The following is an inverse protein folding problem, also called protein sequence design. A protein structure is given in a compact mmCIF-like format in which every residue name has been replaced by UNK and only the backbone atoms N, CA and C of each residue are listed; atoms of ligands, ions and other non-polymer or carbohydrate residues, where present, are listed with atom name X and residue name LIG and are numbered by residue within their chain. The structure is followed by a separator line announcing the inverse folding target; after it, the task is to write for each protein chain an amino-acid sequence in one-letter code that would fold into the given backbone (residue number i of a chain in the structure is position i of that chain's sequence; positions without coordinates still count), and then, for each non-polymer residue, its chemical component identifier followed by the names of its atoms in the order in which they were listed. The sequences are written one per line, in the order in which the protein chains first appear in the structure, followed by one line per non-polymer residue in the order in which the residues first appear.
data_IF_812336548634
#
_entry.id   IF_812336548634
#
_cell.length_a   1.000
_cell.length_b   1.000
_cell.length_c   1.000
_cell.angle_alpha   90.00
_cell.angle_beta   90.00
_cell.angle_gamma   90.00
#
_symmetry.space_group_name_H-M   'P 1'
#
loop_
_entity.id
_entity.type
_entity.pdbx_description
1 polymer ?
#
# COMPACT_ATOMS: atom_id res chain seq x y z
N UNK A 1 -34.61 2.95 81.54
CA UNK A 1 -33.79 3.44 80.52
C UNK A 1 -34.46 3.68 78.97
N UNK A 2 -34.82 4.54 78.21
CA UNK A 2 -35.67 4.33 77.01
C UNK A 2 -35.11 4.13 75.67
N UNK A 3 -35.87 3.71 75.07
CA UNK A 3 -35.92 4.18 73.66
C UNK A 3 -34.88 3.15 72.25
N UNK A 4 -35.11 3.12 71.25
CA UNK A 4 -36.28 2.69 69.92
C UNK A 4 -35.32 2.11 68.99
N UNK A 5 -36.35 1.14 68.86
CA UNK A 5 -36.71 1.03 67.55
C UNK A 5 -35.51 1.21 65.82
N UNK A 6 -36.03 0.24 64.96
CA UNK A 6 -35.78 0.20 63.60
C UNK A 6 -35.03 -1.31 63.06
N UNK A 7 -35.30 -2.04 62.53
CA UNK A 7 -36.20 -2.31 60.83
C UNK A 7 -35.00 -2.21 59.85
N UNK A 8 -34.42 -3.16 59.70
CA UNK A 8 -34.95 -3.60 57.78
C UNK A 8 -33.69 -4.59 57.24
N UNK A 9 -34.60 -5.95 56.93
CA UNK A 9 -34.74 -6.65 55.54
C UNK A 9 -33.84 -6.28 54.48
N UNK A 10 -32.54 -7.63 54.42
CA UNK A 10 -31.60 -8.15 53.46
C UNK A 10 -32.36 -8.98 52.49
N UNK A 11 -33.47 -8.78 51.52
CA UNK A 11 -33.88 -10.09 50.70
C UNK A 11 -32.65 -10.23 49.56
N UNK A 12 -31.48 -11.40 49.75
CA UNK A 12 -30.56 -11.47 49.06
C UNK A 12 -31.92 -12.13 47.49
N UNK A 13 -31.91 -12.02 46.21
CA UNK A 13 -32.25 -12.74 44.92
C UNK A 13 -31.27 -12.64 44.29
N UNK A 14 -30.39 -13.89 43.85
CA UNK A 14 -29.55 -13.97 42.87
C UNK A 14 -30.05 -13.87 41.94
N UNK A 15 -30.31 -12.87 41.30
CA UNK A 15 -30.51 -12.13 39.58
C UNK A 15 -29.53 -13.19 38.71
N UNK A 16 -30.02 -13.23 37.84
CA UNK A 16 -29.22 -13.46 36.72
C UNK A 16 -28.57 -12.31 36.22
N UNK A 17 -27.34 -12.59 36.25
CA UNK A 17 -26.53 -11.02 34.96
C UNK A 17 -26.73 -11.55 33.83
N UNK A 18 -27.92 -10.29 33.41
CA UNK A 18 -28.46 -9.56 32.21
C UNK A 18 -27.04 -9.32 31.59
N UNK A 19 -26.52 -10.15 30.58
CA UNK A 19 -25.52 -9.31 29.52
C UNK A 19 -25.59 -8.07 29.27
N UNK A 20 -25.00 -7.57 29.24
CA UNK A 20 -25.03 -5.34 28.82
C UNK A 20 -25.52 -6.23 27.20
N UNK A 21 -26.14 -5.82 26.49
CA UNK A 21 -25.99 -5.76 24.92
C UNK A 21 -24.90 -4.56 24.53
N UNK A 22 -24.50 -3.97 25.27
CA UNK A 22 -23.34 -2.89 24.86
C UNK A 22 -22.18 -2.97 24.97
N UNK A 23 -21.89 -4.44 25.44
CA UNK A 23 -20.21 -4.73 25.94
C UNK A 23 -19.30 -4.64 24.18
N UNK A 24 -19.82 -4.88 23.19
CA UNK A 24 -18.71 -4.86 22.02
C UNK A 24 -18.91 -3.80 21.26
N UNK A 25 -19.21 -2.94 20.94
CA UNK A 25 -19.20 -1.87 19.89
C UNK A 25 -19.07 -0.42 21.07
N UNK A 26 -17.82 0.08 21.12
CA UNK A 26 -17.18 1.21 21.18
C UNK A 26 -15.90 1.79 20.75
N UNK A 27 -16.01 1.48 19.16
CA UNK A 27 -15.28 1.96 18.25
C UNK A 27 -15.76 3.09 16.98
N UNK A 28 -15.47 4.02 17.36
CA UNK A 28 -15.93 5.95 17.36
C UNK A 28 -16.74 5.51 15.56
N UNK A 29 -18.18 5.65 16.40
CA UNK A 29 -19.27 6.29 14.92
C UNK A 29 -18.82 7.60 15.51
N UNK A 30 -18.62 8.10 13.48
CA UNK A 30 -18.79 9.78 13.41
C UNK A 30 -20.14 9.94 14.06
N UNK A 31 -20.82 11.61 14.68
CA UNK A 31 -21.78 11.74 14.77
C UNK A 31 -22.71 11.96 13.25
N UNK A 32 -23.86 11.39 13.27
CA UNK A 32 -24.51 11.80 11.77
C UNK A 32 -24.46 13.11 11.17
N UNK A 33 -24.51 14.46 12.50
CA UNK A 33 -24.23 15.69 11.64
C UNK A 33 -22.78 15.96 10.98
N UNK A 34 -21.96 15.63 11.82
CA UNK A 34 -20.13 15.39 11.72
C UNK A 34 -20.26 14.83 10.25
N UNK A 35 -20.97 13.49 9.89
CA UNK A 35 -21.05 12.82 8.52
C UNK A 35 -21.82 13.70 7.62
N UNK A 36 -22.70 14.40 7.77
CA UNK A 36 -23.30 15.04 6.91
C UNK A 36 -22.57 16.64 6.58
N UNK A 37 -21.74 17.09 7.09
CA UNK A 37 -21.10 18.19 6.76
C UNK A 37 -19.68 17.12 5.71
N UNK A 38 -19.15 16.18 5.94
CA UNK A 38 -17.91 16.24 5.26
C UNK A 38 -19.10 15.45 4.24
N UNK A 39 -20.09 14.55 4.19
CA UNK A 39 -20.28 14.60 2.72
C UNK A 39 -20.61 15.85 1.84
N UNK A 40 -21.17 17.08 2.44
CA UNK A 40 -22.34 17.73 1.70
C UNK A 40 -20.73 19.21 1.57
N UNK A 41 -19.82 19.18 2.10
CA UNK A 41 -18.66 20.44 2.27
C UNK A 41 -17.46 20.17 1.99
N UNK A 42 -16.66 18.73 2.50
CA UNK A 42 -15.63 18.27 2.63
C UNK A 42 -14.96 17.65 1.29
N UNK A 43 -16.19 16.75 0.92
CA UNK A 43 -16.08 16.47 -0.63
C UNK A 43 -16.14 16.76 -1.65
N UNK A 44 -16.40 18.38 -1.41
CA UNK A 44 -16.65 18.95 -2.92
C UNK A 44 -15.32 19.15 -2.99
N UNK A 45 -14.35 19.73 -1.48
CA UNK A 45 -12.76 20.00 -1.79
C UNK A 45 -11.75 18.97 -2.44
N UNK A 46 -12.30 17.94 -2.90
CA UNK A 46 -11.64 16.98 -3.49
C UNK A 46 -10.91 17.43 -4.96
N UNK A 47 -11.91 18.38 -5.52
CA UNK A 47 -11.75 18.96 -6.68
C UNK A 47 -11.36 20.33 -7.11
N UNK A 48 -11.17 20.97 -5.85
CA UNK A 48 -10.13 21.85 -5.90
C UNK A 48 -8.66 21.34 -6.60
N UNK A 49 -8.61 22.59 -7.80
CA UNK A 49 -6.82 22.60 -8.36
C UNK A 49 -6.53 20.83 -8.87
N UNK A 50 -7.98 20.64 -9.48
CA UNK A 50 -7.94 19.20 -10.24
C UNK A 50 -6.44 19.02 -11.66
N UNK A 51 -5.82 18.48 -11.27
CA UNK A 51 -5.04 18.08 -12.54
C UNK A 51 -5.39 18.21 -14.06
N UNK A 52 -5.41 18.79 -15.37
CA UNK A 52 -5.97 18.97 -16.10
C UNK A 52 -6.58 17.95 -17.02
N UNK A 53 -5.53 17.24 -17.01
CA UNK A 53 -5.26 15.75 -17.46
C UNK A 53 -6.45 14.59 -17.02
N UNK A 54 -6.88 14.68 -15.62
CA UNK A 54 -8.11 14.13 -15.45
C UNK A 54 -9.58 14.38 -15.85
N UNK A 55 -9.93 15.34 -16.85
CA UNK A 55 -10.93 16.06 -17.39
C UNK A 55 -12.06 16.03 -16.22
N UNK A 56 -11.66 16.51 -14.85
CA UNK A 56 -12.54 16.80 -13.88
C UNK A 56 -13.80 18.10 -13.80
N UNK A 57 -15.20 17.31 -13.97
CA UNK A 57 -16.57 17.91 -14.15
C UNK A 57 -16.41 19.24 -13.11
N UNK A 58 -16.44 18.94 -12.36
CA UNK A 58 -16.72 19.63 -10.53
C UNK A 58 -14.62 20.28 -10.34
N UNK A 59 -14.13 20.16 -11.23
CA UNK A 59 -12.79 21.41 -10.66
C UNK A 59 -13.30 22.73 -10.86
N UNK A 60 -12.27 23.13 -9.30
CA UNK A 60 -12.30 24.46 -8.73
C UNK A 60 -11.15 25.00 -8.98
N UNK A 61 -10.68 25.90 -10.04
CA UNK A 61 -9.69 26.55 -9.90
C UNK A 61 -9.44 27.91 -8.92
N UNK A 62 -8.11 27.98 -8.07
CA UNK A 62 -8.03 28.87 -7.42
C UNK A 62 -6.04 28.92 -7.09
N UNK A 63 -6.31 29.97 -6.99
CA UNK A 63 -4.84 30.25 -7.24
C UNK A 63 -3.72 29.16 -6.44
N UNK A 64 -2.96 28.51 -6.67
CA UNK A 64 -2.41 27.77 -6.21
C UNK A 64 -0.94 28.34 -5.12
N UNK A 65 -1.38 27.68 -3.82
CA UNK A 65 0.00 28.35 -2.52
C UNK A 65 0.36 27.56 -1.91
N UNK A 66 1.44 27.79 -0.81
CA UNK A 66 1.40 26.51 0.03
C UNK A 66 0.27 26.45 1.33
N UNK A 67 -0.72 27.14 1.35
CA UNK A 67 -1.91 27.13 2.25
C UNK A 67 -3.06 26.25 1.30
N UNK A 68 -3.23 26.06 0.12
CA UNK A 68 -3.97 25.44 -0.53
C UNK A 68 -3.42 24.05 -0.55
N UNK A 69 -1.77 24.24 -0.77
CA UNK A 69 -1.38 22.73 -0.64
C UNK A 69 -1.71 21.62 1.11
N UNK A 70 -1.52 22.41 2.00
CA UNK A 70 -1.68 22.59 3.41
C UNK A 70 -3.74 22.47 3.44
N UNK A 71 -4.03 22.51 3.16
CA UNK A 71 -5.97 22.48 2.91
C UNK A 71 -6.69 21.47 2.83
N UNK A 72 -5.90 21.09 1.45
CA UNK A 72 -5.48 19.67 0.62
C UNK A 72 -5.43 18.45 1.32
N UNK A 73 -4.10 18.51 2.07
CA UNK A 73 -3.83 17.50 2.66
C UNK A 73 -4.43 17.35 3.72
N UNK A 74 -4.87 18.20 4.52
CA UNK A 74 -6.18 18.31 5.34
C UNK A 74 -7.51 17.38 5.24
N UNK A 75 -7.93 17.98 3.86
CA UNK A 75 -9.22 17.41 3.41
C UNK A 75 -9.04 15.83 2.89
N UNK A 76 -7.53 15.49 2.80
CA UNK A 76 -7.46 14.36 2.25
C UNK A 76 -7.32 12.99 3.65
N UNK A 77 -6.77 13.89 4.69
CA UNK A 77 -6.92 13.50 6.09
C UNK A 77 -7.88 13.52 6.45
N UNK A 78 -9.19 14.25 6.74
CA UNK A 78 -10.49 14.39 7.12
C UNK A 78 -10.98 12.94 6.44
N UNK A 79 -10.95 13.01 5.08
CA UNK A 79 -11.76 11.63 4.22
C UNK A 79 -11.31 9.94 5.28
N UNK A 80 -9.81 10.58 5.24
CA UNK A 80 -9.26 9.30 5.49
C UNK A 80 -9.90 8.57 6.56
N UNK A 81 -9.44 9.51 7.44
CA UNK A 81 -10.34 9.37 9.12
C UNK A 81 -11.75 8.43 9.00
N UNK A 82 -12.54 9.46 8.30
CA UNK A 82 -14.26 9.43 7.69
C UNK A 82 -14.41 7.85 7.08
N UNK A 83 -13.53 7.25 6.93
CA UNK A 83 -13.98 6.13 6.35
C UNK A 83 -12.99 4.71 6.42
N UNK A 84 -12.65 5.23 8.49
CA UNK A 84 -11.93 3.56 8.52
C UNK A 84 -13.04 2.56 8.52
N UNK A 85 -14.30 2.90 9.02
CA UNK A 85 -15.27 1.72 9.17
C UNK A 85 -16.42 2.02 8.48
N UNK A 86 -16.36 2.85 6.90
CA UNK A 86 -17.59 3.02 6.64
C UNK A 86 -17.38 2.78 5.17
N UNK A 87 -18.16 1.75 4.96
CA UNK A 87 -17.94 1.35 3.47
C UNK A 87 -18.91 2.39 2.66
N UNK A 88 -20.57 2.22 3.02
CA UNK A 88 -21.09 3.02 2.26
C UNK A 88 -20.33 4.97 1.68
N UNK A 89 -19.57 4.98 2.84
CA UNK A 89 -18.72 6.30 2.15
C UNK A 89 -17.58 6.44 1.49
N UNK A 90 -16.96 5.12 2.00
CA UNK A 90 -16.06 4.79 0.40
C UNK A 90 -16.08 4.49 -0.70
N UNK A 91 -17.91 3.85 -0.51
CA UNK A 91 -18.23 3.78 -1.78
C UNK A 91 -18.33 5.01 -2.46
N UNK A 92 -19.37 5.87 -1.46
CA UNK A 92 -20.08 7.19 -2.17
C UNK A 92 -18.18 8.34 -2.46
N UNK A 93 -17.20 8.13 -2.00
CA UNK A 93 -16.25 8.64 -2.48
C UNK A 93 -15.53 8.12 -3.58
N UNK A 94 -15.27 6.65 -3.90
CA UNK A 94 -14.99 5.94 -5.62
C UNK A 94 -16.32 6.23 -6.91
N UNK A 95 -17.11 6.11 -6.22
CA UNK A 95 -18.19 6.14 -7.35
C UNK A 95 -18.98 8.08 -7.68
N UNK A 96 -18.94 8.28 -6.54
CA UNK A 96 -19.85 10.09 -6.54
C UNK A 96 -18.33 11.13 -7.28
N UNK A 97 -17.84 10.89 -6.74
CA UNK A 97 -16.38 11.76 -6.19
C UNK A 97 -14.88 11.25 -7.37
N UNK A 98 -15.02 10.39 -7.83
CA UNK A 98 -14.26 9.45 -8.65
C UNK A 98 -13.07 9.99 -8.01
N UNK A 99 -12.92 9.85 -6.88
CA UNK A 99 -11.72 10.20 -5.96
C UNK A 99 -10.39 9.50 -6.28
N UNK A 100 -10.30 8.46 -6.98
CA UNK A 100 -8.88 7.97 -7.10
C UNK A 100 -8.04 8.52 -8.62
N UNK A 101 -8.91 8.88 -9.34
CA UNK A 101 -7.53 10.03 -10.14
C UNK A 101 -6.89 10.96 -9.58
N UNK A 102 -7.77 11.70 -8.54
CA UNK A 102 -7.34 13.10 -7.79
C UNK A 102 -6.19 12.43 -6.93
N UNK A 103 -6.03 11.06 -6.53
CA UNK A 103 -5.14 10.87 -5.20
C UNK A 103 -3.78 9.80 -6.23
N UNK A 104 -3.95 9.39 -7.26
CA UNK A 104 -3.28 9.31 -8.13
C UNK A 104 -2.17 9.69 -8.94
N UNK A 105 -2.79 11.44 -9.59
CA UNK A 105 -2.21 12.02 -10.69
C UNK A 105 -1.24 12.91 -9.75
N UNK A 106 -1.63 13.56 -8.35
CA UNK A 106 -0.26 14.01 -7.87
C UNK A 106 1.03 13.11 -7.11
N UNK A 107 0.26 11.97 -7.16
CA UNK A 107 1.45 10.74 -7.06
C UNK A 107 2.37 10.82 -8.38
N UNK A 108 1.78 10.38 -9.45
CA UNK A 108 2.87 10.34 -11.00
C UNK A 108 3.64 12.24 -10.85
N UNK A 109 2.88 12.99 -10.56
CA UNK A 109 3.67 14.23 -11.01
C UNK A 109 4.81 14.21 -10.11
N UNK A 110 4.55 13.90 -8.73
CA UNK A 110 5.62 13.80 -7.58
C UNK A 110 6.34 12.99 -8.22
N UNK A 111 6.51 11.70 -8.14
CA UNK A 111 7.47 10.39 -8.92
C UNK A 111 8.00 11.01 -9.95
N UNK A 112 7.95 11.64 -10.71
CA UNK A 112 8.32 12.36 -12.34
C UNK A 112 9.02 13.41 -11.56
N UNK A 113 8.73 14.47 -11.07
CA UNK A 113 9.69 15.59 -10.15
C UNK A 113 10.80 14.96 -9.68
N UNK A 114 10.46 14.12 -8.70
CA UNK A 114 11.46 13.28 -7.57
C UNK A 114 12.84 12.45 -8.80
N UNK A 115 12.55 12.33 -9.35
CA UNK A 115 13.38 11.53 -10.71
C UNK A 115 14.20 12.31 -11.28
N UNK A 116 13.80 13.73 -11.57
CA UNK A 116 13.92 14.46 -12.17
C UNK A 116 15.24 14.97 -11.46
N UNK A 117 15.31 15.38 -10.14
CA UNK A 117 15.77 15.90 -9.14
C UNK A 117 17.05 14.85 -9.25
N UNK A 118 17.06 13.60 -9.09
CA UNK A 118 18.00 12.65 -8.51
C UNK A 118 19.21 12.28 -10.09
N UNK A 119 19.07 13.45 -11.23
CA UNK A 119 19.86 13.86 -12.04
C UNK A 119 20.86 14.96 -12.00
N UNK A 120 20.45 15.81 -10.88
CA UNK A 120 21.50 16.95 -10.95
C UNK A 120 22.46 16.79 -9.72
N UNK A 121 23.28 17.46 -9.85
CA UNK A 121 24.84 17.21 -8.96
C UNK A 121 24.09 17.65 -7.40
N UNK A 122 25.15 16.63 -6.71
CA UNK A 122 24.93 16.97 -5.17
C UNK A 122 24.67 18.15 -4.62
N UNK A 123 25.25 19.15 -5.03
CA UNK A 123 25.42 20.05 -4.27
C UNK A 123 23.59 21.01 -4.66
N UNK A 124 23.41 20.84 -5.90
CA UNK A 124 22.40 21.51 -6.52
C UNK A 124 20.89 20.80 -5.69
N UNK A 125 21.34 19.36 -5.53
CA UNK A 125 20.03 18.52 -4.65
C UNK A 125 19.81 18.88 -3.20
N UNK A 126 20.70 19.77 -2.76
CA UNK A 126 20.77 20.24 -1.25
C UNK A 126 19.96 21.40 -1.35
N UNK A 127 20.42 22.32 -2.14
CA UNK A 127 19.67 23.57 -2.73
C UNK A 127 18.31 23.90 -3.18
N UNK A 128 17.73 22.65 -4.03
CA UNK A 128 16.22 22.51 -4.82
C UNK A 128 15.42 21.61 -3.28
N UNK A 129 16.07 20.78 -2.18
CA UNK A 129 15.23 20.62 -1.53
C UNK A 129 15.25 21.70 -0.13
N UNK A 130 15.59 22.68 -0.52
CA UNK A 130 14.74 23.71 0.85
C UNK A 130 13.87 24.25 0.32
N UNK A 131 13.63 24.02 -1.16
CA UNK A 131 12.47 24.50 -2.34
C UNK A 131 11.18 23.64 -2.10
N UNK A 132 11.14 22.21 -2.13
CA UNK A 132 10.35 21.33 -1.62
C UNK A 132 9.64 21.75 -0.71
N UNK A 133 8.24 21.90 -0.38
CA UNK A 133 7.84 22.56 1.07
C UNK A 133 7.22 21.37 1.47
N UNK A 134 7.44 21.42 2.66
CA UNK A 134 7.06 20.36 3.68
C UNK A 134 5.34 20.25 3.57
N UNK A 135 4.48 20.85 3.15
CA UNK A 135 2.90 20.56 2.09
C UNK A 135 3.06 20.01 1.15
N UNK A 136 3.94 20.08 0.60
CA UNK A 136 3.69 18.96 -0.61
C UNK A 136 3.85 17.54 -0.38
N UNK A 137 5.05 17.33 0.65
CA UNK A 137 5.36 15.44 1.30
C UNK A 137 4.33 15.51 2.38
N UNK A 138 3.34 16.09 2.74
CA UNK A 138 2.35 16.38 3.21
C UNK A 138 0.78 15.73 2.65
N UNK A 139 0.98 16.42 1.60
CA UNK A 139 -0.13 15.92 0.30
C UNK A 139 -0.05 14.66 0.06
N UNK A 140 0.95 14.29 -0.17
CA UNK A 140 1.61 12.83 -0.87
C UNK A 140 1.22 11.86 0.25
N UNK A 141 1.72 12.14 1.38
CA UNK A 141 1.34 11.20 2.46
C UNK A 141 0.19 10.85 2.49
N UNK A 142 -0.97 11.76 2.69
CA UNK A 142 -2.06 12.03 2.77
C UNK A 142 -2.83 11.43 1.34
N UNK A 143 -2.48 11.45 0.46
CA UNK A 143 -2.78 10.92 -0.52
C UNK A 143 -2.93 9.63 -0.69
N UNK A 144 -1.90 8.94 -0.08
CA UNK A 144 -1.38 7.56 -0.08
C UNK A 144 -2.13 6.52 0.98
N UNK A 145 -2.35 7.56 2.29
CA UNK A 145 -2.56 7.02 3.50
C UNK A 145 -4.23 6.75 3.00
N UNK A 146 -5.14 7.98 2.29
CA UNK A 146 -6.49 7.62 1.74
C UNK A 146 -6.49 6.49 1.06
N UNK A 147 -5.49 6.13 -0.54
CA UNK A 147 -5.67 5.33 -1.42
C UNK A 147 -5.14 4.26 -0.79
N UNK A 148 -4.48 4.00 0.03
CA UNK A 148 -4.23 2.35 0.58
C UNK A 148 -5.43 2.17 1.29
N UNK A 149 -6.45 2.74 2.36
CA UNK A 149 -7.27 2.89 2.76
C UNK A 149 -8.77 2.10 1.67
N UNK A 150 -8.53 3.10 0.71
CA UNK A 150 -9.29 2.56 -0.64
C UNK A 150 -9.25 1.18 -1.06
N UNK A 151 -7.87 0.96 -1.46
CA UNK A 151 -7.22 -0.30 -2.33
C UNK A 151 -7.70 -1.65 -1.12
N UNK A 152 -7.38 -1.26 0.22
CA UNK A 152 -7.40 -2.52 1.21
C UNK A 152 -9.02 -3.15 1.34
N UNK A 153 -9.61 -2.41 0.97
CA UNK A 153 -11.34 -3.30 1.13
C UNK A 153 -11.40 -4.27 -0.14
N UNK A 154 -10.37 -5.16 -0.57
CA UNK A 154 -10.89 -5.77 -1.78
C UNK A 154 -11.79 -5.49 -2.92
N UNK A 155 -11.78 -4.11 -3.27
CA UNK A 155 -12.50 -3.96 -4.22
C UNK A 155 -12.03 -3.75 -6.00
N UNK A 156 -12.58 -4.62 -6.42
CA UNK A 156 -11.39 -5.22 -8.05
C UNK A 156 -11.84 -3.59 -8.76
N UNK A 157 -12.82 -2.99 -8.87
CA UNK A 157 -13.14 -1.92 -9.26
C UNK A 157 -12.37 -0.58 -9.45
N UNK A 158 -11.87 -0.19 -8.10
CA UNK A 158 -11.04 0.53 -7.42
C UNK A 158 -9.61 0.30 -7.93
N UNK A 159 -9.26 -0.95 -7.78
CA UNK A 159 -7.83 -1.31 -8.25
C UNK A 159 -7.64 -1.54 -9.69
N UNK A 160 -8.80 -1.56 -10.34
CA UNK A 160 -8.65 -1.47 -11.74
C UNK A 160 -8.66 -0.30 -12.15
N UNK A 161 -8.99 1.22 -11.42
CA UNK A 161 -9.14 2.13 -11.81
C UNK A 161 -7.46 2.61 -11.76
N UNK A 162 -6.58 2.09 -10.75
CA UNK A 162 -5.61 2.06 -10.20
C UNK A 162 -4.44 1.87 -11.14
N UNK A 163 -4.53 0.60 -11.40
CA UNK A 163 -4.01 0.10 -12.56
C UNK A 163 -4.10 0.83 -14.15
N UNK A 164 -5.09 1.13 -14.54
CA UNK A 164 -5.30 1.65 -16.09
C UNK A 164 -5.03 3.03 -15.31
N UNK A 165 -4.62 3.64 -14.92
CA UNK A 165 -4.13 4.96 -14.55
C UNK A 165 -2.72 5.25 -15.11
N UNK A 166 -2.63 6.01 -16.13
CA UNK A 166 -1.02 5.56 -16.88
C UNK A 166 0.06 5.85 -16.59
N UNK A 167 1.14 5.16 -16.47
CA UNK A 167 2.17 5.54 -15.44
C UNK A 167 2.29 5.17 -13.77
N UNK A 168 0.87 4.95 -13.57
CA UNK A 168 0.78 4.73 -11.94
C UNK A 168 1.54 4.02 -11.14
N UNK A 169 1.46 2.58 -11.72
CA UNK A 169 2.62 1.66 -10.95
C UNK A 169 3.76 2.02 -11.27
N UNK A 170 4.24 2.78 -12.55
CA UNK A 170 5.93 2.99 -12.47
C UNK A 170 5.82 3.98 -11.87
N UNK A 171 5.15 5.06 -11.41
CA UNK A 171 4.83 5.91 -10.45
C UNK A 171 5.61 5.40 -8.91
N UNK A 172 5.01 4.62 -8.92
CA UNK A 172 4.55 3.80 -7.29
C UNK A 172 5.76 3.18 -7.26
N UNK A 173 6.41 2.63 -8.39
CA UNK A 173 7.74 1.59 -7.91
C UNK A 173 8.45 2.79 -8.16
N UNK A 174 8.55 3.41 -8.44
CA UNK A 174 9.72 4.61 -8.19
C UNK A 174 9.83 4.96 -6.77
N UNK A 175 8.52 5.11 -6.25
CA UNK A 175 8.54 6.01 -4.81
C UNK A 175 9.18 4.97 -3.94
N UNK A 176 8.70 3.96 -4.05
CA UNK A 176 9.62 2.64 -2.78
C UNK A 176 10.74 3.34 -2.63
N UNK A 177 11.89 3.70 -3.12
CA UNK A 177 12.78 4.01 -3.31
C UNK A 177 13.38 5.38 -2.96
N UNK A 178 12.22 6.31 -3.18
CA UNK A 178 13.00 7.64 -2.82
C UNK A 178 12.96 8.45 -2.07
N UNK A 179 14.46 8.85 -1.96
CA UNK A 179 15.03 9.49 -1.18
C UNK A 179 15.52 8.46 0.03
N UNK A 180 15.98 6.93 -0.48
CA UNK A 180 16.66 6.31 0.41
C UNK A 180 17.55 5.99 0.63
N UNK A 181 18.80 6.44 0.08
CA UNK A 181 20.12 6.57 -0.13
C UNK A 181 20.61 7.83 0.78
N UNK A 182 19.86 8.58 1.00
CA UNK A 182 20.37 9.96 1.29
C UNK A 182 20.23 10.21 3.04
N UNK A 183 20.96 10.50 3.56
CA UNK A 183 20.70 10.79 5.51
C UNK A 183 20.56 12.60 5.38
N UNK A 184 19.40 12.58 5.80
CA UNK A 184 18.89 14.15 5.97
C UNK A 184 18.66 14.21 7.09
N UNK A 185 17.72 15.64 7.72
CA UNK A 185 17.48 15.84 9.09
C UNK A 185 16.45 14.83 9.22
N UNK A 186 15.98 14.38 10.54
CA UNK A 186 15.23 13.40 11.41
C UNK A 186 13.97 13.14 11.03
N UNK A 187 13.41 14.81 10.81
CA UNK A 187 12.19 14.82 10.02
C UNK A 187 11.87 14.60 8.78
N UNK A 188 12.77 14.91 7.76
CA UNK A 188 12.43 14.58 6.33
C UNK A 188 12.71 13.04 6.40
N UNK A 189 13.34 12.39 7.33
CA UNK A 189 14.16 10.74 6.82
C UNK A 189 12.22 10.36 7.66
N UNK A 190 11.77 10.83 8.46
CA UNK A 190 10.21 10.09 9.03
C UNK A 190 9.18 10.37 8.01
N UNK A 191 9.17 11.50 6.99
CA UNK A 191 7.99 11.97 6.27
C UNK A 191 8.87 10.91 4.89
N UNK A 192 9.40 10.85 4.66
CA UNK A 192 10.29 10.06 3.39
C UNK A 192 10.22 8.23 3.58
N UNK A 193 10.18 7.84 4.89
CA UNK A 193 10.06 6.96 5.50
C UNK A 193 8.64 6.31 5.01
N UNK A 194 7.56 7.53 5.84
CA UNK A 194 6.14 7.21 5.60
C UNK A 194 5.79 7.06 4.25
N UNK A 195 6.12 7.88 3.35
CA UNK A 195 5.96 7.86 2.04
C UNK A 195 6.61 6.23 1.31
N UNK A 196 7.92 6.01 1.46
CA UNK A 196 7.77 4.41 1.21
C UNK A 196 6.95 3.10 1.81
N UNK A 197 7.15 2.98 3.00
CA UNK A 197 6.17 2.38 3.88
C UNK A 197 4.62 2.15 3.17
N UNK A 198 3.69 3.37 2.83
CA UNK A 198 2.48 3.69 2.51
C UNK A 198 2.34 2.89 0.98
N UNK A 199 3.29 3.32 0.48
CA UNK A 199 3.40 2.76 -1.27
C UNK A 199 3.65 1.44 -1.38
N UNK A 200 4.77 0.68 -0.67
CA UNK A 200 4.83 -0.27 -0.25
C UNK A 200 3.63 -1.29 -0.16
N UNK A 201 2.78 -1.11 0.82
CA UNK A 201 1.63 -1.37 1.20
C UNK A 201 0.54 -1.28 0.48
N UNK A 202 0.48 -0.24 -0.64
CA UNK A 202 -0.59 0.14 -1.51
C UNK A 202 0.13 -1.29 -2.87
N UNK A 203 1.28 -0.89 -3.19
CA UNK A 203 2.01 -1.89 -3.92
C UNK A 203 1.70 -3.50 -4.08
N UNK A 204 1.36 -3.88 -2.38
CA UNK A 204 1.16 -5.19 -2.12
C UNK A 204 0.03 -5.42 -1.95
N UNK A 205 -1.09 -4.44 -2.08
CA UNK A 205 -2.97 -4.78 -2.04
C UNK A 205 -2.87 -4.71 -3.79
N UNK A 206 -2.40 -4.15 -4.38
CA UNK A 206 -2.56 -4.19 -5.84
C UNK A 206 -2.05 -5.72 -6.09
N UNK A 207 -0.90 -6.17 -5.81
CA UNK A 207 -0.88 -7.91 -5.82
C UNK A 207 -1.38 -8.57 -5.67
N UNK A 208 -1.71 -8.59 -4.33
CA UNK A 208 -3.01 -9.12 -3.55
C UNK A 208 -4.07 -9.38 -4.38
N UNK A 209 -5.20 -8.24 -4.59
CA UNK A 209 -5.74 -8.33 -4.45
C UNK A 209 -6.42 -8.32 -6.11
N UNK A 210 -5.41 -7.64 -7.01
CA UNK A 210 -5.70 -7.26 -8.37
C UNK A 210 -5.58 -8.50 -9.22
N UNK A 211 -6.08 -8.45 -10.59
CA UNK A 211 -6.59 -9.80 -11.36
C UNK A 211 -5.49 -10.29 -12.67
N UNK A 212 -5.28 -10.67 -13.35
CA UNK A 212 -4.53 -10.77 -14.42
C UNK A 212 -3.59 -9.73 -15.25
N UNK A 213 -4.69 -8.76 -14.90
CA UNK A 213 -4.19 -7.25 -15.98
C UNK A 213 -3.74 -6.84 -14.59
N UNK A 214 -3.47 -6.77 -13.66
CA UNK A 214 -2.55 -6.16 -12.69
C UNK A 214 -1.52 -6.56 -12.36
N UNK A 215 -1.20 -8.30 -12.52
CA UNK A 215 -0.13 -8.95 -12.44
C UNK A 215 1.19 -8.70 -13.97
N UNK A 216 -0.08 -8.33 -15.29
CA UNK A 216 0.74 -7.90 -16.24
C UNK A 216 1.47 -6.57 -16.01
N UNK A 217 0.65 -5.52 -15.54
CA UNK A 217 0.98 -4.15 -15.61
C UNK A 217 1.71 -3.84 -14.65
N UNK A 218 2.33 -5.02 -13.00
CA UNK A 218 3.50 -5.04 -12.09
C UNK A 218 4.35 -5.29 -12.98
N UNK A 219 4.70 -6.36 -13.54
CA UNK A 219 5.53 -6.94 -14.25
C UNK A 219 6.14 -5.76 -15.52
N UNK A 220 5.17 -5.22 -16.32
CA UNK A 220 5.85 -4.50 -17.03
C UNK A 220 5.92 -2.71 -16.20
N UNK A 221 5.99 -3.05 -14.97
CA UNK A 221 6.57 -1.93 -14.13
C UNK A 221 7.51 -2.39 -13.49
N UNK A 222 8.76 -3.22 -13.16
CA UNK A 222 9.59 -3.64 -12.95
C UNK A 222 9.53 -3.70 -11.61
N UNK A 223 7.94 -4.28 -11.27
CA UNK A 223 7.86 -4.83 -9.77
C UNK A 223 8.83 -5.56 -9.09
N UNK A 224 9.23 -6.37 -9.98
CA UNK A 224 9.74 -7.46 -9.25
C UNK A 224 11.25 -7.28 -9.17
N UNK A 225 11.83 -5.92 -10.05
CA UNK A 225 13.58 -5.59 -9.64
C UNK A 225 12.93 -4.88 -8.29
N UNK A 226 11.99 -4.17 -7.87
CA UNK A 226 11.58 -3.28 -6.81
C UNK A 226 11.71 -4.08 -5.27
N UNK A 227 11.13 -5.52 -5.90
CA UNK A 227 11.28 -6.46 -4.33
C UNK A 227 12.69 -7.08 -3.85
N UNK A 228 13.04 -7.56 -4.89
CA UNK A 228 14.97 -7.61 -4.93
C UNK A 228 15.64 -6.69 -4.11
N UNK A 229 15.63 -5.25 -4.86
CA UNK A 229 15.96 -4.41 -4.16
C UNK A 229 15.74 -4.07 -2.76
N UNK A 230 14.70 -4.20 -2.85
CA UNK A 230 14.03 -4.07 -0.99
C UNK A 230 14.54 -5.19 -0.34
N UNK A 231 14.52 -6.63 -0.71
CA UNK A 231 15.03 -7.44 0.57
C UNK A 231 16.69 -7.62 1.05
N UNK A 232 17.23 -7.22 -0.56
CA UNK A 232 18.53 -6.81 -0.53
C UNK A 232 19.29 -5.89 0.99
N UNK A 233 18.03 -4.75 0.48
CA UNK A 233 19.35 -3.27 1.76
C UNK A 233 18.68 -3.89 3.17
N UNK A 234 17.80 -4.77 3.46
CA UNK A 234 17.08 -4.99 4.65
C UNK A 234 18.18 -5.89 5.71
N UNK A 235 20.20 -5.68 5.06
CA UNK A 235 20.85 -6.45 5.83
C UNK A 235 21.14 -5.64 7.32
N UNK A 236 20.81 -4.80 7.40
CA UNK A 236 21.54 -4.51 8.95
C UNK A 236 20.61 -4.93 10.04
N UNK A 237 21.28 -5.23 11.21
CA UNK A 237 21.29 -5.80 12.71
C UNK A 237 20.39 -5.24 13.24
N UNK A 238 19.05 -6.36 13.27
CA UNK A 238 18.09 -6.33 14.87
C UNK A 238 16.75 -6.73 14.21
N UNK A 239 16.03 -7.26 15.18
CA UNK A 239 14.88 -8.06 15.13
C UNK A 239 13.91 -8.03 14.46
N UNK A 240 13.33 -6.70 14.43
CA UNK A 240 13.10 -5.76 13.27
C UNK A 240 13.02 -5.94 11.69
N UNK A 241 14.11 -5.57 11.70
CA UNK A 241 14.61 -5.96 10.24
C UNK A 241 14.47 -7.75 10.14
N UNK A 242 14.68 -8.32 10.67
CA UNK A 242 14.49 -9.68 10.68
C UNK A 242 13.32 -9.79 9.52
N UNK A 243 11.94 -9.23 10.66
CA UNK A 243 10.43 -9.21 10.16
C UNK A 243 10.42 -9.02 8.67
N UNK A 244 10.69 -7.83 8.87
CA UNK A 244 10.80 -7.13 7.37
C UNK A 244 11.52 -8.19 6.41
N UNK A 245 12.75 -8.71 5.90
CA UNK A 245 13.35 -9.21 5.34
C UNK A 245 12.46 -10.65 5.41
N UNK A 246 11.67 -11.22 5.87
CA UNK A 246 10.74 -12.83 6.44
C UNK A 246 9.86 -12.46 5.33
N UNK A 247 9.29 -10.98 5.62
CA UNK A 247 8.40 -10.40 5.04
C UNK A 247 8.04 -9.91 3.55
N UNK A 248 8.97 -9.36 3.23
CA UNK A 248 8.97 -9.47 1.84
C UNK A 248 9.92 -10.37 1.04
N UNK A 249 10.53 -11.41 1.52
CA UNK A 249 11.21 -12.94 0.91
C UNK A 249 9.88 -13.28 0.40
N UNK A 250 8.54 -13.82 1.59
CA UNK A 250 7.22 -13.85 1.36
C UNK A 250 6.31 -13.51 0.45
N UNK A 251 6.67 -12.47 0.32
CA UNK A 251 5.54 -11.55 -0.95
C UNK A 251 6.49 -11.96 -1.87
N UNK A 252 7.58 -11.53 -2.31
CA UNK A 252 8.53 -11.99 -3.20
C UNK A 252 8.18 -13.46 -3.97
N UNK A 253 8.31 -14.69 -3.10
CA UNK A 253 7.80 -16.18 -3.27
C UNK A 253 6.43 -16.03 -3.94
N UNK A 254 5.42 -15.26 -3.17
CA UNK A 254 3.96 -15.52 -3.35
C UNK A 254 3.75 -14.70 -4.77
N UNK A 255 4.14 -14.08 -4.81
CA UNK A 255 3.98 -12.88 -6.49
C UNK A 255 4.88 -14.27 -7.41
N UNK A 256 5.62 -14.63 -7.28
CA UNK A 256 6.08 -15.49 -8.66
C UNK A 256 5.56 -17.33 -8.64
N UNK A 257 4.79 -17.81 -7.55
CA UNK A 257 4.27 -18.50 -7.36
C UNK A 257 2.97 -18.18 -8.11
N UNK A 258 2.78 -16.97 -7.97
CA UNK A 258 1.05 -16.91 -8.74
C UNK A 258 1.47 -16.71 -10.21
N UNK A 259 2.09 -16.02 -10.67
CA UNK A 259 2.88 -15.98 -11.70
C UNK A 259 3.08 -16.96 -12.76
N UNK A 260 3.67 -18.08 -12.14
CA UNK A 260 4.23 -19.68 -12.22
C UNK A 260 2.57 -20.55 -12.34
N UNK A 261 1.96 -20.24 -11.31
CA UNK A 261 0.53 -21.26 -10.95
C UNK A 261 -0.51 -20.88 -11.37
N UNK A 262 -0.93 -19.47 -11.47
CA UNK A 262 -1.71 -18.78 -11.48
C UNK A 262 -2.15 -18.86 -9.69
N UNK A 263 -3.75 -17.88 -9.72
CA UNK A 263 -4.09 -17.89 -7.95
C UNK A 263 -5.43 -18.96 -8.37
N UNK A 264 -5.33 -20.02 -7.51
CA UNK A 264 -6.90 -20.38 -7.46
C UNK A 264 -7.32 -20.09 -5.77
N UNK A 265 -8.18 -19.06 -5.95
CA UNK A 265 -8.96 -18.49 -4.06
C UNK A 265 -10.38 -18.30 -4.56
N UNK A 266 -11.02 -18.43 -3.33
CA UNK A 266 -12.35 -18.23 -2.84
C UNK A 266 -12.13 -16.66 -2.37
N UNK A 267 -10.86 -16.04 -1.67
CA UNK A 267 -10.92 -15.03 -1.24
C UNK A 267 -10.06 -13.76 -2.60
N UNK A 268 -9.32 -13.84 -2.89
CA UNK A 268 -8.49 -13.30 -4.14
C UNK A 268 -9.20 -13.56 -5.58
N UNK A 269 -8.89 -12.37 -6.63
CA UNK A 269 -9.13 -13.05 -7.87
C UNK A 269 -8.24 -13.89 -8.79
N UNK A 270 -8.99 -14.98 -9.23
CA UNK A 270 -8.53 -15.86 -9.78
C UNK A 270 -8.10 -15.98 -10.91
N UNK A 271 -6.92 -16.43 -11.51
CA UNK A 271 -6.39 -16.19 -12.85
C UNK A 271 -5.30 -17.33 -12.78
N UNK A 272 -5.35 -18.12 -14.45
CA UNK A 272 -5.09 -18.67 -14.63
C UNK A 272 -3.10 -18.50 -14.90
N UNK A 273 -1.95 -19.43 -14.87
CA UNK A 273 -0.59 -18.85 -15.23
C UNK A 273 -0.56 -18.30 -16.39
N UNK A 274 0.47 -17.06 -15.52
CA UNK A 274 1.15 -16.63 -16.59
C UNK A 274 2.49 -16.50 -17.11
N UNK A 275 3.00 -17.77 -17.50
CA UNK A 275 4.05 -18.38 -18.03
C UNK A 275 5.07 -16.60 -18.45
N UNK A 276 4.78 -16.42 -19.55
CA UNK A 276 5.14 -15.34 -20.58
C UNK A 276 5.71 -14.40 -19.47
N UNK A 277 4.84 -13.45 -18.36
CA UNK A 277 4.99 -13.17 -17.14
C UNK A 277 6.82 -13.28 -16.49
N UNK A 278 6.00 -14.67 -15.61
CA UNK A 278 6.90 -15.58 -15.44
C UNK A 278 8.64 -15.27 -15.61
N UNK A 279 8.26 -15.39 -17.23
CA UNK A 279 10.03 -15.64 -18.09
C UNK A 279 10.34 -14.13 -17.80
N UNK A 280 9.33 -12.98 -18.02
CA UNK A 280 10.25 -11.56 -17.80
C UNK A 280 10.49 -11.42 -16.32
N UNK A 281 9.90 -11.39 -15.28
CA UNK A 281 10.16 -11.66 -14.20
C UNK A 281 11.57 -12.58 -13.74
N UNK A 282 11.96 -13.76 -14.09
CA UNK A 282 13.00 -14.05 -13.90
C UNK A 282 14.11 -13.55 -14.65
N UNK A 283 14.23 -12.63 -15.90
CA UNK A 283 14.90 -12.14 -16.29
C UNK A 283 15.08 -10.86 -15.88
N UNK A 284 14.61 -10.23 -14.98
CA UNK A 284 14.53 -8.86 -14.46
C UNK A 284 15.37 -9.23 -13.24
N UNK A 285 15.12 -10.31 -12.27
CA UNK A 285 15.66 -11.03 -10.98
C UNK A 285 17.08 -11.59 -11.62
N UNK A 286 17.40 -11.71 -13.13
CA UNK A 286 18.89 -12.08 -12.87
C UNK A 286 19.66 -10.69 -13.05
N UNK A 287 18.94 -9.38 -13.98
CA UNK A 287 18.94 -8.50 -14.51
C UNK A 287 19.70 -7.35 -13.14
N UNK A 288 18.87 -7.36 -12.09
CA UNK A 288 18.91 -7.10 -11.00
C UNK A 288 19.69 -7.85 -9.32
N UNK A 289 20.58 -8.69 -9.91
CA UNK A 289 21.60 -9.52 -9.16
C UNK A 289 20.69 -10.61 -7.88
N UNK A 290 19.54 -10.52 -8.24
CA UNK A 290 18.39 -11.22 -7.24
C UNK A 290 19.07 -12.34 -6.64
N UNK A 291 19.14 -13.61 -7.25
CA UNK A 291 19.50 -14.84 -7.14
C UNK A 291 20.71 -14.60 -6.05
N UNK A 292 21.95 -13.32 -6.24
CA UNK A 292 22.71 -13.12 -5.15
C UNK A 292 22.06 -13.00 -3.53
N UNK A 293 21.69 -11.78 -3.98
CA UNK A 293 20.70 -11.15 -3.18
C UNK A 293 20.35 -12.58 -2.08
N UNK A 294 19.24 -13.31 -2.56
CA UNK A 294 18.53 -14.37 -2.28
C UNK A 294 19.47 -15.08 -0.79
N UNK A 295 20.91 -15.65 -1.85
CA UNK A 295 21.25 -16.24 -1.33
C UNK A 295 22.34 -15.91 -0.40
N UNK A 296 22.55 -14.32 -0.19
CA UNK A 296 22.64 -13.63 1.05
C UNK A 296 21.84 -13.76 1.98
N UNK A 297 20.51 -14.31 1.39
CA UNK A 297 20.11 -14.39 3.17
C UNK A 297 19.95 -15.43 3.40
N UNK A 298 20.59 -16.76 3.21
CA UNK A 298 20.58 -18.12 3.23
C UNK A 298 21.49 -18.33 4.80
N UNK A 299 22.43 -17.24 4.58
CA UNK A 299 23.39 -17.48 5.77
C UNK A 299 22.87 -16.71 6.72
N UNK A 300 21.55 -15.41 6.46
CA UNK A 300 20.97 -15.37 8.17
C UNK A 300 20.38 -15.70 8.88
N UNK A 301 20.54 -16.00 10.38
CA UNK A 301 20.37 -16.73 10.90
C UNK A 301 19.04 -15.95 11.90
N UNK A 302 19.05 -14.62 11.99
CA UNK A 302 17.87 -13.81 11.79
C UNK A 302 16.04 -14.81 12.52
N UNK A 303 15.08 -13.98 12.96
CA UNK A 303 13.93 -14.62 12.92
C UNK A 303 13.75 -16.45 13.34
N UNK A 304 14.23 -16.61 13.99
CA UNK A 304 14.37 -18.32 14.47
C UNK A 304 14.95 -18.91 13.45
N UNK A 305 15.44 -18.64 12.52
CA UNK A 305 15.87 -19.46 10.78
C UNK A 305 14.58 -19.40 10.05
N UNK A 306 13.62 -18.68 10.13
CA UNK A 306 12.62 -18.44 9.32
C UNK A 306 13.11 -17.91 7.99
N UNK A 307 14.03 -16.53 8.25
CA UNK A 307 14.47 -15.92 7.21
C UNK A 307 14.99 -16.88 5.78
N UNK A 308 15.99 -18.10 6.68
CA UNK A 308 16.70 -18.80 5.95
C UNK A 308 15.67 -19.82 4.75
N UNK A 309 14.37 -20.48 5.77
CA UNK A 309 13.28 -21.02 5.01
C UNK A 309 11.91 -20.02 4.11
N UNK A 310 12.59 -19.22 4.27
CA UNK A 310 11.65 -17.78 3.48
C UNK A 310 12.79 -17.92 1.58
N UNK A 311 13.93 -17.40 2.26
CA UNK A 311 14.82 -17.56 0.85
C UNK A 311 15.02 -18.77 0.06
N UNK A 312 15.29 -20.03 0.90
CA UNK A 312 14.64 -21.05 0.13
C UNK A 312 13.25 -21.31 -0.62
N UNK A 313 12.60 -20.88 -0.28
CA UNK A 313 10.88 -20.40 -0.83
C UNK A 313 11.41 -19.56 -1.97
N UNK A 314 11.64 -18.50 -1.76
CA UNK A 314 12.12 -17.60 -3.08
C UNK A 314 12.66 -17.97 -3.94
N UNK A 315 13.78 -19.09 -3.83
CA UNK A 315 15.02 -19.56 -4.64
C UNK A 315 13.82 -21.00 -5.40
N UNK A 316 13.05 -21.92 -4.54
CA UNK A 316 12.38 -22.43 -5.07
C UNK A 316 10.82 -21.94 -6.01
N UNK A 317 10.90 -20.69 -5.49
CA UNK A 317 9.62 -19.83 -6.55
C UNK A 317 10.23 -19.44 -8.06
N UNK A 318 11.39 -19.12 -7.84
CA UNK A 318 12.10 -19.04 -8.86
C UNK A 318 12.60 -20.50 -10.08
N UNK A 319 13.31 -21.30 -9.06
CA UNK A 319 13.38 -22.44 -9.56
C UNK A 319 12.01 -23.48 -10.57
N UNK A 320 10.77 -23.25 -9.86
CA UNK A 320 10.11 -23.97 -10.04
C UNK A 320 9.67 -23.65 -11.77
N UNK A 321 9.76 -22.52 -12.07
CA UNK A 321 9.65 -22.22 -13.21
C UNK A 321 10.43 -23.27 -14.35
N UNK A 322 11.52 -23.17 -14.27
CA UNK A 322 12.49 -24.34 -15.14
C UNK A 322 12.09 -25.25 -15.07
N UNK A 323 11.56 -25.61 -14.12
CA UNK A 323 11.09 -27.30 -14.02
C UNK A 323 9.61 -27.41 -15.04
N UNK A 324 9.13 -26.06 -14.75
CA UNK A 324 7.60 -26.35 -15.67
C UNK A 324 8.17 -26.18 -17.13
N UNK A 325 9.06 -25.36 -17.69
CA UNK A 325 9.45 -24.99 -18.81
C UNK A 325 10.11 -26.32 -19.62
N UNK A 326 10.91 -27.46 -18.42
CA UNK A 326 11.34 -28.57 -18.92
C UNK A 326 10.52 -29.72 -19.33
N UNK A 327 9.44 -29.49 -18.22
CA UNK A 327 8.34 -30.55 -18.34
C UNK A 327 7.11 -30.57 -19.21
N UNK A 328 7.47 -29.51 -20.71
CA UNK A 328 6.75 -29.39 -21.45
C UNK A 328 7.07 -30.96 -21.98
N UNK A 329 6.49 -31.92 -21.91
CA UNK A 329 6.64 -33.20 -22.41
C UNK A 329 6.19 -32.72 -24.10
N UNK A 330 7.54 -33.56 -24.53
CA UNK A 330 7.68 -33.18 -26.61
C UNK A 330 6.20 -34.32 -26.80
N UNK A 331 5.71 -33.71 -28.17
CA UNK A 331 4.41 -34.28 -28.43
C UNK A 331 4.77 -35.62 -29.23
N UNK A 332 5.66 -36.35 -28.91
CA UNK A 332 5.90 -38.15 -29.38
C UNK A 332 5.76 -38.70 -28.14
N UNK A 333 5.37 -38.53 -26.57
CA UNK A 333 4.73 -39.65 -25.88
C UNK A 333 2.89 -40.18 -26.08
N UNK A 334 2.56 -39.97 -26.93
CA UNK A 334 1.43 -40.60 -27.32
C UNK A 334 1.47 -41.55 -28.71
N UNK A 335 2.49 -42.15 -29.25
CA UNK A 335 2.05 -43.23 -30.13
C UNK A 335 1.92 -44.37 -29.14
#
# INVERSE_FOLDING_TARGET
MPSTLGSNTFGGMFGIQEKDPNSHYYMTRIPDQIMKIVKERICQLIHLNCPPDINCQYCINIRQSPALLKQKSAVFKALNDASYDNDEFRDMLVNDHNIIPHLTHPLIQFASQSQLDMRTDQQEQFNQQKSESSSSLSLITQSLDLLERLISNNNNNILNVVINTPNALHSFCALTNYKFNIHFSQEIENQTFKVRSSIKRCLRYIQQFGDASAQSELVNARYVGVLVILFSIAGGSGEEYDNEIYWRLNHFSYFLRCLNKGRKSSWYPSFPPQLLLAQISDEQIEEEGGNEEIDSQLINKGYSDNIKSQANGAKGAIFYYFIEQGNRKPYWYNQ
#
